data_IF_956554605469
#
_entry.id   IF_956554605469
#
_cell.length_a   1.000
_cell.length_b   1.000
_cell.length_c   1.000
_cell.angle_alpha   90.00
_cell.angle_beta   90.00
_cell.angle_gamma   90.00
#
_symmetry.space_group_name_H-M   'P 1'
#
loop_
_entity.id
_entity.type
_entity.pdbx_description
1 polymer ?
#
# COMPACT_ATOMS: atom_id res chain seq x y z
N UNK A 1 18.37 1.80 1.22
CA UNK A 1 18.07 1.43 0.01
C UNK A 1 16.77 1.48 -0.06
N UNK A 2 15.53 1.64 -0.17
CA UNK A 2 14.59 1.53 -0.20
C UNK A 2 13.88 -0.18 -1.24
N UNK A 3 13.15 -1.02 -0.94
CA UNK A 3 12.73 -1.70 -1.03
C UNK A 3 11.01 -2.58 -0.95
N UNK A 4 9.91 -2.29 -1.99
CA UNK A 4 9.17 -3.36 -2.07
C UNK A 4 9.02 -4.46 -1.59
N UNK A 5 8.55 -5.02 -0.47
CA UNK A 5 8.71 -6.15 0.01
C UNK A 5 7.39 -7.03 -0.08
N UNK A 6 6.86 -7.75 0.94
CA UNK A 6 5.86 -8.56 0.50
C UNK A 6 4.46 -7.78 0.68
N UNK A 7 3.69 -8.44 -0.29
CA UNK A 7 1.83 -7.89 -0.26
C UNK A 7 1.33 -9.00 1.10
N UNK A 8 0.69 -8.01 2.11
CA UNK A 8 0.18 -8.54 3.13
C UNK A 8 -1.14 -8.80 3.21
N UNK A 9 -1.52 -7.47 2.38
CA UNK A 9 -3.47 -7.45 2.19
C UNK A 9 -3.45 -7.25 0.67
N UNK A 10 -4.48 -7.68 -0.11
CA UNK A 10 -5.40 -7.83 -1.41
C UNK A 10 -6.34 -7.37 -1.74
N UNK A 11 -7.03 -6.50 -1.97
CA UNK A 11 -8.39 -6.16 -1.81
C UNK A 11 -8.73 -5.70 -3.27
N UNK A 12 -9.66 -6.80 -4.41
CA UNK A 12 -10.06 -5.94 -5.39
C UNK A 12 -8.40 -5.65 -6.25
N UNK A 13 -8.49 -4.90 -6.88
CA UNK A 13 -7.46 -4.23 -7.61
C UNK A 13 -6.49 -3.42 -7.22
N UNK A 14 -6.51 -2.87 -5.02
CA UNK A 14 -5.45 -2.74 -4.39
C UNK A 14 -4.64 -3.66 -3.80
N UNK A 15 -3.51 -3.22 -3.35
CA UNK A 15 -2.31 -3.99 -3.14
C UNK A 15 -2.12 -3.88 -1.81
N UNK A 16 -1.40 -4.14 -0.61
CA UNK A 16 -0.84 -3.07 0.62
C UNK A 16 -0.21 -4.47 0.27
N UNK A 17 1.53 -3.07 0.52
CA UNK A 17 2.76 -4.16 0.51
C UNK A 17 3.17 -3.62 1.58
N UNK A 18 4.78 -4.25 2.00
CA UNK A 18 5.68 -3.44 3.20
C UNK A 18 6.70 -2.81 2.37
N UNK A 19 7.42 -1.69 3.16
CA UNK A 19 8.24 -1.06 2.56
C UNK A 19 9.53 -1.65 3.36
N UNK A 20 10.62 -2.38 2.62
CA UNK A 20 12.01 -2.62 3.36
C UNK A 20 12.91 -1.60 3.14
N UNK A 21 13.31 -1.40 4.30
CA UNK A 21 14.60 -0.20 4.10
C UNK A 21 15.41 -1.63 4.47
N UNK A 22 16.49 -1.55 3.42
CA UNK A 22 18.49 -2.07 3.56
C UNK A 22 19.21 -1.23 4.30
N UNK A 23 19.83 -1.23 5.14
CA UNK A 23 20.89 -0.52 5.73
C UNK A 23 22.30 -0.59 5.46
N UNK A 24 23.45 -0.27 5.84
CA UNK A 24 24.51 -0.37 4.93
C UNK A 24 25.24 -1.61 5.49
N UNK A 25 25.04 -2.21 6.40
CA UNK A 25 25.38 -3.31 7.36
C UNK A 25 24.46 -4.74 6.80
N UNK A 26 23.65 -4.31 5.75
CA UNK A 26 22.63 -5.54 5.23
C UNK A 26 21.19 -5.95 6.26
N UNK A 27 21.47 -5.02 6.93
CA UNK A 27 20.10 -5.26 7.99
C UNK A 27 18.94 -4.58 7.08
N UNK A 28 17.53 -5.44 7.48
CA UNK A 28 16.69 -5.28 6.34
C UNK A 28 15.62 -4.64 7.95
N UNK A 29 14.94 -3.85 7.64
CA UNK A 29 13.70 -3.56 8.55
C UNK A 29 12.59 -2.74 7.69
N UNK A 30 11.46 -3.28 8.20
CA UNK A 30 9.85 -3.16 7.39
C UNK A 30 9.76 -1.51 8.11
N UNK A 31 9.85 -0.42 7.17
CA UNK A 31 9.73 1.21 8.03
C UNK A 31 7.89 1.33 7.73
N UNK A 32 7.60 0.39 6.57
CA UNK A 32 5.54 0.50 6.85
C UNK A 32 5.46 -0.03 5.88
N UNK A 33 4.03 0.24 5.25
CA UNK A 33 2.92 -0.30 4.70
C UNK A 33 3.05 0.50 3.37
N UNK A 34 2.38 0.63 2.27
CA UNK A 34 2.47 1.17 1.24
C UNK A 34 1.21 0.57 0.55
N UNK A 35 -0.36 1.31 -0.04
CA UNK A 35 -1.16 0.85 -0.90
C UNK A 35 -0.75 1.35 -2.35
N UNK A 36 -0.96 0.04 -2.86
CA UNK A 36 -0.67 0.22 -4.68
C UNK A 36 -2.26 0.04 -5.09
N UNK A 37 -2.12 0.66 -6.01
CA UNK A 37 -3.80 0.64 -6.93
C UNK A 37 -4.14 2.04 -7.23
N UNK A 38 -5.20 1.78 -8.92
CA UNK A 38 -5.58 3.33 -9.11
C UNK A 38 -5.82 4.22 -8.52
N UNK A 39 -5.49 5.22 -8.29
CA UNK A 39 -5.93 6.35 -7.35
C UNK A 39 -5.40 5.73 -6.21
N UNK A 40 -4.23 4.81 -5.49
CA UNK A 40 -3.90 5.24 -4.30
C UNK A 40 -2.56 5.82 -4.28
N UNK A 41 -2.46 6.62 -3.19
CA UNK A 41 -1.00 7.22 -3.08
C UNK A 41 0.39 6.26 -2.58
N UNK A 42 0.48 5.64 -3.58
CA UNK A 42 2.00 5.41 -3.73
C UNK A 42 3.08 5.43 -2.95
N UNK A 43 2.88 6.99 -2.37
CA UNK A 43 4.67 7.65 -1.76
C UNK A 43 4.13 7.48 -0.41
N UNK A 44 3.19 7.71 0.13
CA UNK A 44 2.67 7.89 1.26
C UNK A 44 3.01 6.43 2.80
N UNK A 45 4.27 6.97 3.51
CA UNK A 45 4.36 5.06 4.06
C UNK A 45 3.34 5.39 5.30
N UNK A 46 2.46 4.38 5.50
CA UNK A 46 1.29 4.14 6.37
C UNK A 46 1.49 3.20 7.49
N UNK A 47 1.05 2.62 8.82
CA UNK A 47 0.47 1.94 9.51
C UNK A 47 0.02 1.05 8.73
N UNK A 48 0.14 -0.13 9.60
CA UNK A 48 -0.15 -1.40 8.58
C UNK A 48 -2.22 -1.26 8.77
N UNK A 49 -2.78 -0.74 9.65
CA UNK A 49 -4.49 -0.61 9.59
C UNK A 49 -4.56 0.08 8.75
N UNK A 50 -4.08 1.53 8.91
CA UNK A 50 -4.87 2.47 8.43
C UNK A 50 -4.35 2.06 6.07
N UNK A 51 -3.24 1.46 6.01
CA UNK A 51 -2.82 1.31 4.79
C UNK A 51 -4.36 -0.26 4.31
N UNK A 52 -4.12 -0.90 5.00
CA UNK A 52 -5.25 -1.99 4.80
C UNK A 52 -7.15 -1.44 4.82
N UNK A 53 -6.80 0.21 5.78
CA UNK A 53 -8.34 0.42 5.62
C UNK A 53 -8.47 1.31 4.37
N UNK A 54 -7.52 2.37 4.00
CA UNK A 54 -7.42 2.42 2.73
C UNK A 54 -7.71 1.73 1.63
N UNK A 55 -6.95 0.64 1.57
CA UNK A 55 -7.21 0.01 0.29
C UNK A 55 -8.62 -0.53 0.48
N UNK A 56 -9.48 -0.87 1.31
CA UNK A 56 -10.88 -1.40 1.49
C UNK A 56 -11.61 -0.83 1.27
N UNK A 57 -11.33 0.95 1.64
CA UNK A 57 -12.10 2.01 1.27
C UNK A 57 -12.13 2.38 0.04
N UNK A 58 -10.82 2.26 -0.89
CA UNK A 58 -10.42 2.84 -2.08
C UNK A 58 -11.30 1.60 -2.91
N UNK A 59 -11.49 0.00 -2.91
CA UNK A 59 -11.94 -0.71 -2.97
C UNK A 59 -13.19 -0.54 -2.81
N UNK A 60 -13.81 0.00 -1.86
CA UNK A 60 -15.38 -0.36 -1.54
C UNK A 60 -16.35 1.10 -2.35
N UNK A 61 -15.33 2.04 -2.48
CA UNK A 61 -15.90 3.14 -3.53
C UNK A 61 -15.95 3.14 -5.06
N UNK A 62 -17.47 2.84 -5.29
CA UNK A 62 -17.88 2.34 -6.18
C UNK A 62 -17.39 3.70 -7.11
N UNK A 63 -16.81 3.32 -8.36
CA UNK A 63 -16.72 4.05 -9.47
C UNK A 63 -18.00 4.77 -10.47
N UNK A 64 -18.93 4.73 -9.06
CA UNK A 64 -20.40 5.25 -9.83
C UNK A 64 -20.48 7.00 -9.82
N UNK A 65 -19.60 7.58 -10.81
CA UNK A 65 -19.39 9.45 -11.02
C UNK A 65 -19.02 9.41 -12.55
N UNK A 66 -19.42 8.10 -13.65
CA UNK A 66 -18.97 8.93 -14.92
C UNK A 66 -20.03 7.99 -15.75
N UNK A 67 -21.68 8.65 -15.41
CA UNK A 67 -22.87 8.45 -16.00
C UNK A 67 -22.57 9.86 -17.07
N UNK A 68 -21.81 9.63 -18.05
CA UNK A 68 -22.04 10.68 -19.88
C UNK A 68 -24.06 10.77 -19.85
#
# INVERSE_FOLDING_TARGET
MESRGTVIHAVGKYQVYEVIKTYLDNTTEIIGHRVEGPGADSTSLLSKDDAVKIANDLSSTPSSKLKI
#
